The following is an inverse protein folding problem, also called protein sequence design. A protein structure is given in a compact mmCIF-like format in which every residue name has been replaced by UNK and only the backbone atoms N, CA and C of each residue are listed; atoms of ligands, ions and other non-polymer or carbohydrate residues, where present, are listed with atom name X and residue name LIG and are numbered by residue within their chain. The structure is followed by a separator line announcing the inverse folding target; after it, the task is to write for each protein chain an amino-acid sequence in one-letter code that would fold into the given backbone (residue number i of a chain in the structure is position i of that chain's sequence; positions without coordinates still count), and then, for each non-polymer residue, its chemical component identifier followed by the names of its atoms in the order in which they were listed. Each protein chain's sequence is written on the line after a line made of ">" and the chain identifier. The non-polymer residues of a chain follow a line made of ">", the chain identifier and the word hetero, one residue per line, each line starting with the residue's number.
data_IF_493239046180
#
_entry.id   IF_493239046180
#
_cell.length_a   1.000
_cell.length_b   1.000
_cell.length_c   1.000
_cell.angle_alpha   90.00
_cell.angle_beta   90.00
_cell.angle_gamma   90.00
#
_symmetry.space_group_name_H-M   'P 1'
#
loop_
_entity.id
_entity.type
_entity.pdbx_description
1 polymer ?
#
# COMPACT_ATOMS: atom_id res chain seq x y z
N UNK A 1 -2.43 16.83 -5.48
CA UNK A 1 -0.96 17.44 -5.31
C UNK A 1 -0.50 16.06 -4.24
N UNK A 2 0.58 16.38 -4.91
CA UNK A 2 1.81 14.91 -4.25
C UNK A 2 2.70 15.20 -2.99
N UNK A 3 2.98 14.62 -1.84
CA UNK A 3 3.82 14.95 -0.74
C UNK A 3 4.59 15.64 -1.13
N UNK A 4 5.10 16.51 -0.13
CA UNK A 4 7.05 16.79 -0.18
C UNK A 4 7.69 15.89 -0.47
N UNK A 5 7.72 14.94 0.42
CA UNK A 5 8.76 13.68 0.06
C UNK A 5 8.97 13.37 -1.32
N UNK A 6 8.12 13.53 -2.12
CA UNK A 6 7.87 12.98 -3.68
C UNK A 6 8.11 14.08 -4.76
N UNK A 7 8.06 15.29 -4.09
CA UNK A 7 8.89 16.63 -5.24
C UNK A 7 9.75 16.18 -5.77
N UNK A 8 9.67 16.50 -7.35
CA UNK A 8 11.50 16.48 -7.89
C UNK A 8 11.20 17.63 -8.29
N UNK A 9 12.15 18.38 -8.05
CA UNK A 9 12.83 19.77 -8.32
C UNK A 9 14.48 20.05 -8.77
N UNK A 10 14.44 20.85 -9.61
CA UNK A 10 15.88 21.30 -10.11
C UNK A 10 15.56 22.59 -8.88
N UNK A 11 17.68 23.19 -8.62
CA UNK A 11 17.56 24.50 -7.45
C UNK A 11 18.57 25.14 -8.15
N UNK A 12 18.71 26.08 -9.37
CA UNK A 12 19.95 26.50 -10.09
C UNK A 12 19.66 28.18 -9.44
N UNK A 13 20.93 28.93 -9.13
CA UNK A 13 20.75 30.37 -9.40
C UNK A 13 19.75 30.89 -7.74
N UNK A 14 19.24 30.08 -7.36
CA UNK A 14 18.31 30.73 -6.25
C UNK A 14 17.20 30.60 -6.68
N UNK A 15 16.62 29.98 -8.08
CA UNK A 15 15.72 29.40 -8.65
C UNK A 15 15.07 27.91 -8.48
N UNK A 16 13.99 27.59 -8.18
CA UNK A 16 13.59 26.20 -8.16
C UNK A 16 12.48 26.10 -9.16
N UNK A 17 13.05 24.58 -9.86
CA UNK A 17 11.75 24.98 -10.90
C UNK A 17 11.65 23.04 -11.15
N UNK A 18 10.62 22.93 -10.77
CA UNK A 18 9.89 21.52 -11.04
C UNK A 18 10.60 20.80 -12.00
N UNK A 19 10.75 19.21 -11.86
CA UNK A 19 11.59 18.59 -12.66
C UNK A 19 10.28 17.44 -13.40
N UNK A 20 9.99 18.15 -14.18
CA UNK A 20 8.26 17.30 -15.03
C UNK A 20 8.82 16.03 -15.78
N UNK A 21 8.00 15.31 -15.88
CA UNK A 21 8.14 13.76 -16.37
C UNK A 21 7.58 14.46 -18.15
N UNK A 22 8.80 14.22 -18.90
CA UNK A 22 8.99 14.42 -20.27
C UNK A 22 8.06 13.33 -20.77
N UNK A 23 7.57 13.47 -21.92
CA UNK A 23 6.89 12.20 -22.69
C UNK A 23 8.45 11.52 -23.46
N UNK A 24 8.91 10.76 -22.81
CA UNK A 24 9.84 9.82 -23.34
C UNK A 24 9.82 8.71 -23.14
N UNK A 25 10.42 8.08 -24.10
CA UNK A 25 10.32 6.27 -23.83
C UNK A 25 10.43 5.35 -22.61
N UNK A 26 11.29 5.96 -21.64
CA UNK A 26 11.52 5.22 -20.16
C UNK A 26 9.84 6.04 -18.76
N UNK A 27 10.23 7.23 -19.62
CA UNK A 27 8.58 7.35 -18.76
C UNK A 27 7.43 6.84 -18.89
N UNK A 28 7.13 6.45 -20.04
CA UNK A 28 6.02 6.36 -20.37
C UNK A 28 6.28 4.63 -20.31
N UNK A 29 7.69 3.99 -20.53
CA UNK A 29 7.67 2.51 -20.01
C UNK A 29 7.53 2.04 -18.27
N UNK A 30 7.87 3.09 -17.67
CA UNK A 30 7.89 2.83 -16.08
C UNK A 30 6.17 3.16 -15.73
N UNK A 31 5.49 3.96 -16.58
CA UNK A 31 4.36 4.85 -16.14
C UNK A 31 3.36 2.73 -16.54
N UNK A 32 3.53 2.51 -17.58
CA UNK A 32 2.85 1.39 -18.24
C UNK A 32 2.99 0.01 -17.57
N UNK A 33 4.49 0.02 -16.90
CA UNK A 33 4.86 -1.33 -15.97
C UNK A 33 3.71 -0.72 -14.93
N UNK A 34 3.75 0.32 -14.35
CA UNK A 34 3.25 0.30 -12.85
C UNK A 34 1.36 0.22 -13.03
N UNK A 35 0.64 0.42 -14.18
CA UNK A 35 -0.26 0.59 -14.89
C UNK A 35 -0.90 -0.73 -15.06
N UNK A 36 -0.14 -1.78 -15.59
CA UNK A 36 -0.39 -3.02 -16.15
C UNK A 36 -0.71 -3.77 -14.61
N UNK A 37 0.43 -3.58 -13.72
CA UNK A 37 0.89 -4.30 -12.30
C UNK A 37 -0.32 -4.02 -11.65
N UNK A 38 -0.96 -3.13 -11.74
CA UNK A 38 -2.54 -2.48 -11.02
C UNK A 38 -3.73 -3.70 -11.43
N UNK A 39 -3.37 -3.36 -12.80
CA UNK A 39 -4.59 -4.48 -13.70
C UNK A 39 -4.76 -5.89 -13.30
N UNK A 40 -3.61 -6.23 -13.26
CA UNK A 40 -3.19 -7.47 -13.77
C UNK A 40 -3.29 -8.28 -11.50
N UNK A 41 -3.51 -7.24 -10.68
CA UNK A 41 -3.14 -7.51 -9.24
C UNK A 41 -4.52 -7.30 -8.88
N UNK A 42 -5.74 -7.30 -9.22
CA UNK A 42 -6.94 -7.32 -8.53
C UNK A 42 -7.24 -8.40 -7.83
N UNK A 43 -7.44 -8.03 -6.38
CA UNK A 43 -7.97 -8.90 -5.64
C UNK A 43 -6.57 -9.12 -4.68
N UNK A 44 -5.34 -8.77 -5.05
CA UNK A 44 -3.85 -8.78 -3.85
C UNK A 44 -3.96 -7.56 -3.27
N UNK A 45 -2.86 -8.46 -2.30
CA UNK A 45 -2.71 -6.89 -1.05
C UNK A 45 -2.03 -6.20 -1.48
N UNK A 46 -1.22 -4.52 -1.47
CA UNK A 46 -1.06 -3.62 -1.82
C UNK A 46 0.17 -3.82 -1.85
N UNK A 47 0.89 -4.84 -0.68
CA UNK A 47 2.06 -5.14 -0.47
C UNK A 47 2.94 -5.69 -1.60
N UNK A 48 2.00 -6.47 -2.68
CA UNK A 48 3.04 -6.61 -3.90
C UNK A 48 2.91 -5.64 -4.75
N UNK A 49 1.97 -4.76 -4.84
CA UNK A 49 2.23 -3.24 -5.57
C UNK A 49 3.47 -2.41 -5.12
N UNK A 50 3.93 -2.51 -4.10
CA UNK A 50 4.75 -1.63 -3.17
C UNK A 50 6.24 -2.55 -3.54
N UNK A 51 6.40 -4.03 -3.47
CA UNK A 51 7.38 -5.07 -3.81
C UNK A 51 7.82 -4.54 -5.48
N UNK A 52 6.61 -4.85 -6.32
CA UNK A 52 6.71 -4.03 -7.88
C UNK A 52 7.49 -2.92 -8.24
N UNK A 53 7.15 -1.53 -7.21
CA UNK A 53 7.47 -0.55 -7.09
C UNK A 53 8.51 -0.50 -6.94
N UNK A 54 9.34 -1.45 -5.44
CA UNK A 54 10.67 -1.24 -5.13
C UNK A 54 11.26 -2.13 -6.06
N UNK A 55 11.75 -3.14 -7.03
CA UNK A 55 11.96 -3.63 -8.24
C UNK A 55 12.38 -2.56 -9.74
N UNK A 56 11.32 -1.74 -9.61
CA UNK A 56 11.36 -0.34 -10.38
C UNK A 56 12.46 0.67 -9.66
N UNK A 57 12.58 1.13 -8.85
CA UNK A 57 13.95 1.74 -7.91
C UNK A 57 15.00 1.08 -8.19
N UNK A 58 14.80 -0.57 -7.95
CA UNK A 58 15.94 -0.62 -8.42
C UNK A 58 16.76 -1.40 -9.64
N UNK A 59 15.99 -1.25 -10.57
CA UNK A 59 16.01 -1.01 -11.91
C UNK A 59 16.92 0.11 -12.55
N UNK A 60 16.71 0.99 -11.61
CA UNK A 60 17.13 2.62 -12.11
C UNK A 60 16.26 3.21 -12.21
N UNK A 61 15.02 3.59 -11.88
CA UNK A 61 13.94 4.22 -11.98
C UNK A 61 13.80 5.20 -11.43
N UNK A 62 13.61 6.29 -11.15
CA UNK A 62 14.03 7.75 -10.08
C UNK A 62 13.29 7.23 -9.11
N UNK A 63 13.59 7.34 -7.60
CA UNK A 63 12.40 6.43 -6.80
C UNK A 63 11.21 7.36 -6.60
N UNK A 64 11.78 8.95 -6.38
CA UNK A 64 10.15 9.84 -6.09
C UNK A 64 9.07 9.41 -7.77
N UNK A 65 9.85 9.65 -8.61
CA UNK A 65 8.75 9.10 -9.71
C UNK A 65 8.30 8.11 -9.74
N UNK A 66 8.73 6.96 -9.49
CA UNK A 66 7.63 6.04 -9.74
C UNK A 66 7.26 5.62 -8.18
N UNK A 67 7.57 5.81 -7.17
CA UNK A 67 6.73 6.24 -5.52
C UNK A 67 5.21 7.23 -6.17
N UNK A 68 5.69 8.48 -6.89
CA UNK A 68 4.87 9.61 -7.52
C UNK A 68 3.66 8.96 -7.98
N UNK A 69 4.16 8.13 -9.10
CA UNK A 69 3.37 7.09 -10.03
C UNK A 69 2.31 6.47 -9.00
N UNK A 70 2.88 5.30 -8.68
CA UNK A 70 2.44 4.38 -7.10
C UNK A 70 0.84 5.35 -6.86
N UNK A 71 1.34 6.74 -6.06
CA UNK A 71 0.58 7.09 -5.22
C UNK A 71 -0.26 7.52 -6.27
N UNK A 72 -0.28 7.81 -7.31
CA UNK A 72 -1.36 8.41 -8.47
C UNK A 72 -2.57 7.46 -8.25
N UNK A 73 -1.97 6.29 -8.94
CA UNK A 73 -2.78 5.41 -8.82
C UNK A 73 -3.32 4.45 -7.73
N UNK A 74 -2.82 4.26 -6.74
CA UNK A 74 -3.46 4.38 -5.30
C UNK A 74 -4.61 5.06 -5.56
N UNK A 75 -4.82 6.14 -5.51
CA UNK A 75 -6.18 7.27 -6.12
C UNK A 75 -6.79 7.03 -6.44
N UNK A 76 -6.32 6.19 -7.91
CA UNK A 76 -7.42 5.63 -8.80
C UNK A 76 -7.74 4.13 -8.59
N UNK A 77 -7.84 3.58 -7.36
CA UNK A 77 -7.77 2.55 -7.01
C UNK A 77 -8.83 2.40 -5.08
N UNK A 78 -9.60 1.40 -5.80
CA UNK A 78 -10.45 0.94 -4.00
C UNK A 78 -9.62 -0.01 -3.61
N UNK A 79 -9.28 0.56 -2.24
CA UNK A 79 -8.18 -0.50 -1.71
C UNK A 79 -8.97 -0.43 -0.06
N UNK A 80 -9.31 -1.72 0.54
CA UNK A 80 -10.26 -1.90 1.19
C UNK A 80 -9.35 -2.83 1.97
N UNK A 81 -9.70 -2.84 3.59
CA UNK A 81 -9.50 -3.71 4.54
C UNK A 81 -10.59 -5.23 4.75
N UNK A 82 -9.99 -6.44 3.52
CA UNK A 82 -10.75 -7.43 3.58
C UNK A 82 -10.86 -7.92 5.53
N UNK A 83 -11.91 -7.83 5.89
CA UNK A 83 -12.07 -8.49 7.59
C UNK A 83 -13.45 -8.10 7.68
N UNK A 84 -13.52 -9.06 8.56
CA UNK A 84 -15.14 -9.43 8.90
C UNK A 84 -15.51 -8.27 10.52
N UNK A 85 -14.57 -8.11 11.09
CA UNK A 85 -14.49 -7.13 11.93
C UNK A 85 -13.70 -6.26 11.94
N UNK A 86 -13.54 -5.15 12.80
CA UNK A 86 -12.69 -3.77 13.21
C UNK A 86 -11.53 -4.29 13.55
N UNK A 87 -10.51 -4.33 12.69
CA UNK A 87 -9.03 -4.72 13.49
C UNK A 87 -8.52 -4.21 14.42
N UNK A 88 -8.74 -3.09 15.23
CA UNK A 88 -8.49 -2.40 16.08
C UNK A 88 -9.04 -2.58 17.24
N UNK A 89 -10.51 -3.39 17.17
CA UNK A 89 -11.25 -4.08 18.04
C UNK A 89 -10.75 -5.59 18.42
N UNK A 90 -10.19 -6.04 17.58
CA UNK A 90 -9.74 -7.55 17.48
C UNK A 90 -8.36 -6.96 18.19
N UNK A 91 -7.51 -6.24 17.35
CA UNK A 91 -6.41 -6.29 18.88
C UNK A 91 -6.43 -5.82 20.19
N UNK A 92 -7.53 -5.33 20.17
CA UNK A 92 -7.35 -4.80 21.39
C UNK A 92 -7.90 -5.58 22.58
N UNK A 93 -9.30 -6.84 22.00
CA UNK A 93 -9.41 -8.03 22.62
C UNK A 93 -8.19 -9.35 22.60
N UNK A 94 -7.81 -9.11 22.03
CA UNK A 94 -6.30 -10.02 21.70
C UNK A 94 -5.33 -9.67 23.16
N UNK A 95 -4.97 -7.95 23.17
CA UNK A 95 -4.51 -7.67 24.11
C UNK A 95 -4.76 -7.86 25.94
N UNK A 96 -6.35 -7.46 25.50
CA UNK A 96 -6.94 -7.98 26.85
C UNK A 96 -6.59 -9.45 27.27
N UNK A 97 -7.05 -10.10 26.40
CA UNK A 97 -6.36 -11.83 26.78
C UNK A 97 -5.42 -11.83 27.62
N UNK A 98 -4.10 -11.08 26.94
CA UNK A 98 -3.11 -11.47 27.94
C UNK A 98 -3.07 -11.18 29.28
N UNK A 99 -4.14 -10.10 29.65
CA UNK A 99 -4.21 -9.90 31.00
C UNK A 99 -4.63 -11.06 31.95
N UNK A 100 -5.25 -12.11 31.08
CA UNK A 100 -6.31 -13.58 30.95
C UNK A 100 -5.13 -14.28 31.80
N UNK A 101 -4.33 -14.77 30.41
CA UNK A 101 -3.77 -16.03 30.13
C UNK A 101 -2.17 -16.14 30.51
N UNK A 102 -1.75 -14.54 30.40
CA UNK A 102 0.02 -14.18 30.64
C UNK A 102 0.22 -13.79 28.86
N UNK A 103 1.43 -13.40 29.10
CA UNK A 103 2.40 -13.00 27.88
C UNK A 103 2.26 -14.20 27.43
N UNK A 104 2.02 -14.23 25.77
CA UNK A 104 2.52 -15.46 25.16
C UNK A 104 3.43 -15.86 24.63
N UNK A 105 4.41 -16.05 25.72
CA UNK A 105 6.13 -16.26 25.48
C UNK A 105 6.18 -17.73 25.07
N UNK A 106 5.08 -18.77 24.46
CA UNK A 106 4.79 -19.69 23.73
C UNK A 106 4.00 -20.56 22.76
N UNK A 107 4.24 -20.96 21.79
CA UNK A 107 3.04 -20.92 21.24
C UNK A 107 2.00 -22.01 21.55
N UNK A 108 2.08 -22.72 22.44
CA UNK A 108 0.60 -23.03 23.42
C UNK A 108 0.20 -22.32 23.87
N UNK A 109 0.80 -21.03 24.45
CA UNK A 109 -0.04 -19.76 25.57
C UNK A 109 -1.04 -18.62 24.17
N UNK A 110 0.49 -18.72 23.02
CA UNK A 110 -0.38 -17.84 21.83
C UNK A 110 -1.39 -19.13 21.41
N UNK A 111 -1.24 -20.17 21.18
CA UNK A 111 -2.66 -20.36 20.22
C UNK A 111 -4.01 -20.48 21.31
N UNK A 112 -3.62 -20.73 22.78
CA UNK A 112 -5.04 -20.41 23.64
C UNK A 112 -5.54 -18.93 23.60
N UNK A 113 -4.89 -17.87 23.71
CA UNK A 113 -5.26 -16.35 23.43
C UNK A 113 -5.89 -16.30 21.94
N UNK A 114 -5.44 -16.85 21.18
CA UNK A 114 -5.97 -16.56 19.90
C UNK A 114 -7.49 -17.70 19.96
N UNK A 115 -7.42 -19.18 20.20
CA UNK A 115 -8.50 -19.85 20.06
C UNK A 115 -9.84 -19.23 20.92
N UNK A 116 -9.38 -18.27 22.04
CA UNK A 116 -10.72 -17.58 22.80
C UNK A 116 -10.78 -16.45 22.83
N UNK A 117 -10.06 -15.57 21.80
CA UNK A 117 -10.91 -14.41 21.05
C UNK A 117 -11.54 -14.59 19.71
N UNK A 118 -11.19 -15.78 19.45
CA UNK A 118 -11.92 -16.52 18.07
C UNK A 118 -13.03 -16.76 18.27
N UNK A 119 -13.16 -17.68 19.79
CA UNK A 119 -14.42 -18.05 20.15
C UNK A 119 -15.53 -16.80 20.55
N UNK A 120 -14.55 -15.70 21.56
CA UNK A 120 -15.64 -14.44 22.01
C UNK A 120 -15.64 -13.41 20.83
N UNK A 121 -15.37 -13.58 19.23
CA UNK A 121 -15.44 -12.97 18.31
C UNK A 121 -16.40 -13.95 17.18
N UNK A 122 -16.97 -14.78 17.76
CA UNK A 122 -17.22 -16.08 16.27
C UNK A 122 -16.45 -15.63 15.18
N UNK A 123 -15.42 -15.88 15.30
CA UNK A 123 -14.28 -16.25 14.18
C UNK A 123 -13.70 -17.48 14.24
N UNK A 124 -13.04 -17.74 12.64
CA UNK A 124 -12.24 -19.07 12.76
C UNK A 124 -10.71 -18.14 13.52
N UNK A 125 -9.78 -19.49 13.93
CA UNK A 125 -8.41 -19.20 14.37
C UNK A 125 -7.56 -18.14 13.11
N UNK A 126 -7.89 -19.17 12.07
CA UNK A 126 -7.15 -18.25 10.93
C UNK A 126 -7.62 -17.25 10.46
N UNK A 127 -8.82 -16.87 10.87
CA UNK A 127 -9.21 -15.49 10.54
C UNK A 127 -8.70 -14.42 11.83
N UNK A 128 -8.35 -14.62 12.71
CA UNK A 128 -8.03 -13.82 13.72
C UNK A 128 -6.39 -13.21 13.30
N UNK A 129 -5.53 -14.28 12.90
CA UNK A 129 -4.40 -13.87 12.77
C UNK A 129 -3.99 -13.25 11.19
N UNK A 130 -5.59 -13.20 10.05
CA UNK A 130 -5.31 -13.12 8.91
C UNK A 130 -5.78 -11.06 9.18
N UNK A 131 -7.12 -11.25 10.28
CA UNK A 131 -7.44 -9.89 9.98
C UNK A 131 -6.43 -8.82 11.45
N UNK A 132 -5.74 -9.33 11.99
CA UNK A 132 -4.83 -8.64 12.68
C UNK A 132 -4.59 -7.34 12.31
N UNK A 133 -3.70 -7.30 11.65
CA UNK A 133 -3.29 -6.15 10.52
C UNK A 133 -4.09 -5.96 9.46
N UNK A 134 -5.11 -6.55 8.97
CA UNK A 134 -5.47 -6.31 7.83
C UNK A 134 -5.65 -4.20 7.37
N UNK A 135 -5.53 -3.96 8.39
CA UNK A 135 -6.24 -2.52 8.25
C UNK A 135 -4.80 -1.84 7.91
N UNK A 136 -3.28 -2.41 7.82
CA UNK A 136 -2.20 -1.87 7.59
C UNK A 136 -2.41 -1.44 5.96
N UNK A 137 -1.73 0.03 5.25
CA UNK A 137 -1.43 -0.01 4.24
C UNK A 137 -1.42 -0.91 3.26
N UNK A 138 -0.25 -1.69 3.39
CA UNK A 138 0.21 -3.13 2.58
C UNK A 138 -0.44 -4.21 2.95
N UNK A 139 -1.27 -4.38 3.89
CA UNK A 139 -1.96 -5.53 3.48
C UNK A 139 -3.92 -4.94 2.90
N UNK A 140 -3.92 -4.11 2.87
CA UNK A 140 -5.59 -3.79 2.34
C UNK A 140 -5.20 -4.30 0.75
N UNK A 141 -6.45 -4.84 0.15
CA UNK A 141 -6.92 -5.18 -1.19
C UNK A 141 -7.08 -4.01 -1.95
N UNK A 142 -7.02 -4.84 -3.14
CA UNK A 142 -7.27 -3.74 -4.20
C UNK A 142 -8.41 -4.61 -4.81
N UNK A 143 -9.46 -3.97 -4.65
CA UNK A 143 -10.44 -4.44 -5.02
C UNK A 143 -10.94 -3.80 -6.21
N UNK A 144 -10.66 -2.65 -6.38
CA UNK A 144 -10.76 -1.85 -8.10
C UNK A 144 -10.18 -0.58 -8.52
N UNK A 145 -9.76 -1.05 -9.60
CA UNK A 145 -9.07 0.26 -10.38
C UNK A 145 -9.69 0.51 -11.42
N UNK A 146 -9.29 1.97 -11.70
CA UNK A 146 -9.79 2.68 -13.01
C UNK A 146 -7.95 2.88 -13.42
N UNK A 147 -7.53 2.37 -14.58
CA UNK A 147 -6.68 2.46 -15.42
C UNK A 147 -6.35 3.48 -15.96
N UNK A 148 -5.60 4.86 -15.93
CA UNK A 148 -5.13 6.09 -16.64
C UNK A 148 -4.16 5.17 -17.95
N UNK A 149 -4.90 5.88 -19.03
CA UNK A 149 -3.57 6.30 -19.68
C UNK A 149 -2.10 6.27 -19.36
N UNK A 150 -0.79 6.31 -19.90
CA UNK A 150 0.26 6.55 -19.79
C UNK A 150 0.69 7.91 -19.93
N UNK A 151 0.34 8.26 -21.00
CA UNK A 151 0.25 10.21 -20.57
C UNK A 151 -1.09 10.79 -19.91
N UNK A 152 -2.23 10.73 -19.44
CA UNK A 152 -2.69 10.68 -18.85
C UNK A 152 -2.08 10.97 -17.06
N UNK A 153 -1.30 9.69 -16.50
CA UNK A 153 -0.61 9.80 -15.82
C UNK A 153 0.26 10.48 -15.28
N UNK A 154 1.21 10.32 -16.59
CA UNK A 154 2.51 11.55 -16.52
C UNK A 154 2.05 13.21 -16.59
N UNK A 155 0.52 12.97 -17.07
CA UNK A 155 0.08 14.64 -17.33
C UNK A 155 -0.52 15.19 -15.73
N UNK A 156 -0.84 14.03 -14.83
CA UNK A 156 -1.17 14.05 -13.74
C UNK A 156 0.04 14.88 -12.62
N UNK A 157 0.98 13.59 -12.85
CA UNK A 157 2.09 13.68 -11.96
C UNK A 157 2.94 15.20 -12.21
N UNK A 158 2.99 15.73 -13.42
CA UNK A 158 3.68 17.24 -13.93
C UNK A 158 2.36 18.28 -13.12
N UNK A 159 0.95 17.67 -12.81
CA UNK A 159 0.29 18.77 -12.56
C UNK A 159 0.39 18.63 -10.74
N UNK A 160 0.86 17.66 -10.18
CA UNK A 160 1.26 17.81 -9.02
C UNK A 160 2.40 18.15 -8.07
N UNK A 161 3.28 18.53 -9.40
CA UNK A 161 4.57 19.24 -9.22
C UNK A 161 4.56 20.61 -8.74
N UNK A 162 3.46 21.26 -9.91
CA UNK A 162 3.04 22.40 -9.75
C UNK A 162 2.27 23.01 -8.72
#
# INVERSE_FOLDING_TARGET
>A
MLPNALLSVWKRKGEIQPRYAKPTSGNDEAANILIEAYKSHIGEKKKVLKALVAELEDKGYEYRFVRALSLLLDRKSTLICQCKVDPIDLRRKIFQATEQFGLPTTSEKRQIIIESVASKMALAVEDVEEYFYSDLDGELVLEKFFAPSASELLGEYNLGLT
#
